data_IF_729933933986
#
_entry.id   IF_729933933986
#
_cell.length_a   1.000
_cell.length_b   1.000
_cell.length_c   1.000
_cell.angle_alpha   90.00
_cell.angle_beta   90.00
_cell.angle_gamma   90.00
#
_symmetry.space_group_name_H-M   'P 1'
#
loop_
_entity.id
_entity.type
_entity.pdbx_description
1 polymer ?
#
# COMPACT_ATOMS: atom_id res chain seq x y z
N UNK A 1 1.64 -24.15 -14.27
CA UNK A 1 1.53 -23.26 -12.99
C UNK A 1 0.30 -22.77 -12.59
N UNK A 2 -0.64 -22.89 -11.72
CA UNK A 2 -2.11 -22.19 -10.92
C UNK A 2 -1.62 -20.83 -10.37
N UNK A 3 -2.04 -19.85 -11.29
CA UNK A 3 -2.50 -18.25 -10.64
C UNK A 3 -2.76 -18.61 -9.50
N UNK A 4 -1.75 -17.27 -9.00
CA UNK A 4 -2.80 -17.32 -7.33
C UNK A 4 -4.02 -16.27 -7.63
N UNK A 5 -5.02 -17.15 -6.76
CA UNK A 5 -6.45 -16.22 -7.14
C UNK A 5 -6.91 -15.54 -5.99
N UNK A 6 -7.59 -14.43 -6.50
CA UNK A 6 -8.35 -13.28 -5.18
C UNK A 6 -8.61 -14.29 -4.11
N UNK A 7 -8.70 -13.94 -2.94
CA UNK A 7 -9.19 -14.59 -1.47
C UNK A 7 -10.51 -13.49 -1.26
N UNK A 8 -11.30 -13.75 -1.45
CA UNK A 8 -12.74 -12.81 -0.59
C UNK A 8 -12.09 -12.62 0.90
N UNK A 9 -12.24 -13.08 1.26
CA UNK A 9 -11.71 -13.29 3.45
C UNK A 9 -10.58 -12.52 3.35
N UNK A 10 -9.49 -11.66 2.43
CA UNK A 10 -8.37 -11.33 2.61
C UNK A 10 -9.23 -9.83 1.96
N UNK A 11 -9.69 -9.68 0.62
CA UNK A 11 -10.27 -8.38 0.18
C UNK A 11 -9.41 -8.34 -0.48
N UNK A 12 -8.69 -9.37 -1.37
CA UNK A 12 -8.06 -9.11 -2.24
C UNK A 12 -8.25 -8.68 -3.72
N UNK A 13 -7.66 -7.89 -4.18
CA UNK A 13 -8.26 -6.75 -5.98
C UNK A 13 -7.09 -6.70 -5.89
N UNK A 14 -6.79 -8.26 -7.39
CA UNK A 14 -5.41 -7.51 -8.09
C UNK A 14 -5.17 -6.18 -8.85
N UNK A 15 -4.43 -5.39 -8.87
CA UNK A 15 -3.83 -4.67 -9.84
C UNK A 15 -3.39 -5.69 -10.86
N UNK A 16 -3.95 -5.32 -11.98
CA UNK A 16 -3.78 -5.80 -13.48
C UNK A 16 -3.11 -4.81 -14.50
N UNK A 17 -3.74 -3.66 -14.38
CA UNK A 17 -3.34 -2.45 -15.03
C UNK A 17 -1.97 -2.13 -15.20
N UNK A 18 -0.91 -2.72 -15.75
CA UNK A 18 0.30 -2.19 -15.84
C UNK A 18 0.82 -0.58 -15.92
N UNK A 19 -0.32 0.05 -16.59
CA UNK A 19 -0.47 1.41 -16.52
C UNK A 19 -0.44 2.08 -15.56
N UNK A 20 -1.68 1.98 -14.81
CA UNK A 20 -1.85 1.76 -13.69
C UNK A 20 -0.94 1.90 -12.21
N UNK A 21 -0.10 0.59 -12.55
CA UNK A 21 1.04 0.38 -11.66
C UNK A 21 2.17 1.61 -12.22
N UNK A 22 2.74 1.61 -12.62
CA UNK A 22 3.26 2.39 -13.07
C UNK A 22 3.11 4.18 -12.28
N UNK A 23 2.25 4.74 -12.83
CA UNK A 23 1.63 5.30 -12.12
C UNK A 23 1.80 5.77 -11.05
N UNK A 24 1.01 4.56 -9.99
CA UNK A 24 1.41 4.79 -8.68
C UNK A 24 2.17 4.35 -8.37
N UNK A 25 3.47 3.73 -8.74
CA UNK A 25 4.96 3.80 -8.18
C UNK A 25 6.01 5.05 -8.88
N UNK A 26 5.06 5.78 -9.71
CA UNK A 26 5.62 7.20 -9.97
C UNK A 26 5.41 8.39 -9.07
N UNK A 27 3.77 8.10 -8.49
CA UNK A 27 3.28 9.02 -7.55
C UNK A 27 4.43 9.46 -6.18
N UNK A 28 4.83 8.10 -5.96
CA UNK A 28 5.56 8.09 -4.70
C UNK A 28 6.87 8.86 -4.89
N UNK A 29 6.44 10.24 -4.18
CA UNK A 29 7.97 10.61 -4.53
C UNK A 29 9.14 11.10 -3.43
N UNK A 30 8.96 10.21 -2.22
CA UNK A 30 10.56 10.24 -1.53
C UNK A 30 10.99 8.88 -1.79
N UNK A 31 12.28 9.31 -1.64
CA UNK A 31 13.02 7.71 -1.28
C UNK A 31 13.37 7.44 -0.13
N UNK A 32 14.78 6.39 0.01
CA UNK A 32 14.61 5.52 1.11
C UNK A 32 14.08 4.52 1.24
N UNK A 33 13.93 3.84 2.78
CA UNK A 33 13.45 2.96 3.32
C UNK A 33 11.78 3.11 2.87
N UNK A 34 11.12 2.00 2.35
CA UNK A 34 9.70 1.62 1.77
C UNK A 34 8.92 0.70 1.78
N UNK A 35 7.90 0.45 2.23
CA UNK A 35 7.11 -0.48 2.95
C UNK A 35 5.91 -0.46 1.78
N UNK A 36 5.89 -1.96 0.97
CA UNK A 36 4.96 -2.43 0.09
C UNK A 36 3.76 -3.22 0.79
N UNK A 37 2.73 -2.67 1.02
CA UNK A 37 1.90 -3.24 1.65
C UNK A 37 0.71 -4.08 0.86
N UNK A 38 0.57 -5.43 0.86
CA UNK A 38 -0.42 -6.22 -0.07
C UNK A 38 0.36 -6.39 -1.54
N UNK A 39 1.67 -6.51 -1.45
CA UNK A 39 1.98 -7.13 -2.64
C UNK A 39 1.46 -8.19 -4.08
N UNK A 40 0.64 -9.29 -3.30
CA UNK A 40 0.06 -9.87 -4.03
C UNK A 40 1.08 -10.42 -5.64
N UNK A 41 0.59 -10.10 -6.79
CA UNK A 41 1.42 -10.98 -7.44
C UNK A 41 2.35 -10.24 -8.28
N UNK A 42 2.31 -9.06 -7.17
CA UNK A 42 3.93 -7.99 -7.62
C UNK A 42 3.75 -7.08 -8.83
N UNK A 43 2.66 -7.02 -8.99
CA UNK A 43 2.24 -5.48 -10.38
C UNK A 43 2.66 -4.63 -9.98
N UNK A 44 2.27 -4.06 -8.62
CA UNK A 44 2.85 -2.65 -8.62
C UNK A 44 4.69 -2.92 -8.33
N UNK A 45 4.70 -4.15 -7.54
CA UNK A 45 6.05 -4.59 -6.80
C UNK A 45 7.48 -4.61 -8.51
N UNK A 46 7.36 -4.90 -9.33
CA UNK A 46 7.82 -4.82 -10.36
C UNK A 46 8.66 -3.35 -11.13
N UNK A 47 7.65 -2.21 -10.06
CA UNK A 47 7.99 -0.80 -10.95
C UNK A 47 8.74 -0.11 -9.79
N UNK A 48 8.27 -0.77 -8.25
CA UNK A 48 9.23 -0.57 -7.53
C UNK A 48 10.46 -0.70 -7.28
N UNK A 49 10.88 -2.35 -7.65
CA UNK A 49 12.28 -3.04 -7.92
C UNK A 49 13.04 -2.43 -9.01
N UNK A 50 12.87 -0.77 -9.94
CA UNK A 50 13.55 -0.58 -10.58
C UNK A 50 13.93 0.49 -9.88
N UNK A 51 13.11 1.05 -9.41
CA UNK A 51 14.11 2.12 -8.41
C UNK A 51 15.16 2.05 -7.42
N UNK A 52 16.20 3.30 -7.89
CA UNK A 52 17.52 3.51 -7.32
C UNK A 52 17.26 3.83 -6.06
N UNK A 53 16.36 4.91 -5.91
CA UNK A 53 16.40 5.65 -4.80
C UNK A 53 15.61 5.05 -3.56
N UNK A 54 15.40 3.98 -3.62
CA UNK A 54 14.27 3.34 -2.53
C UNK A 54 15.32 2.06 -2.04
N UNK A 55 14.92 1.60 -0.84
CA UNK A 55 15.06 0.52 -0.33
C UNK A 55 13.68 -0.01 0.15
N UNK A 56 13.21 -1.41 -0.93
CA UNK A 56 12.23 -1.56 -0.99
C UNK A 56 12.23 -2.91 -0.14
N UNK A 57 10.92 -3.00 0.54
CA UNK A 57 10.60 -4.30 1.62
C UNK A 57 9.14 -4.54 1.26
N UNK A 58 8.33 -5.84 1.74
CA UNK A 58 6.84 -5.70 1.08
C UNK A 58 6.17 -6.57 2.08
N UNK A 59 5.54 -6.22 2.48
CA UNK A 59 4.37 -7.50 3.58
C UNK A 59 3.32 -8.14 2.80
N UNK A 60 3.27 -9.37 2.70
CA UNK A 60 2.13 -10.10 2.54
C UNK A 60 1.58 -11.11 3.57
N UNK A 61 -0.05 -11.21 3.72
CA UNK A 61 -0.54 -11.99 4.48
C UNK A 61 -0.88 -13.57 4.12
N UNK A 62 -0.39 -13.52 2.26
CA UNK A 62 -1.43 -14.77 2.09
C UNK A 62 -0.04 -15.51 1.71
N UNK A 63 -0.10 -16.65 1.86
CA UNK A 63 1.50 -17.29 1.49
C UNK A 63 1.19 -18.32 0.07
N UNK A 64 -0.09 -18.23 -0.74
CA UNK A 64 0.00 -18.33 -1.87
C UNK A 64 1.18 -17.16 -2.56
N UNK A 65 0.94 -16.03 -2.19
CA UNK A 65 1.14 -14.85 -3.15
C UNK A 65 2.51 -14.53 -2.16
N UNK A 66 2.73 -14.96 -0.99
CA UNK A 66 4.43 -15.21 -1.02
C UNK A 66 5.31 -15.59 -1.45
N UNK A 67 4.82 -17.20 -1.96
CA UNK A 67 5.27 -18.31 -2.84
C UNK A 67 5.68 -17.82 -3.97
N UNK A 68 4.30 -17.29 -4.72
CA UNK A 68 4.51 -16.31 -6.09
C UNK A 68 5.54 -15.56 -6.51
N UNK A 69 5.91 -14.44 -5.32
CA UNK A 69 6.59 -13.52 -4.99
C UNK A 69 8.19 -14.17 -5.03
N UNK A 70 8.28 -15.20 -4.57
CA UNK A 70 9.89 -15.51 -3.99
C UNK A 70 10.09 -16.82 -5.45
N UNK A 71 9.23 -16.91 -6.45
CA UNK A 71 9.55 -17.38 -7.50
C UNK A 71 9.56 -16.27 -8.66
N UNK A 72 9.15 -15.39 -8.63
CA UNK A 72 8.77 -14.33 -9.78
C UNK A 72 9.76 -12.98 -9.39
N UNK A 73 9.86 -12.60 -8.12
CA UNK A 73 11.34 -11.81 -8.02
C UNK A 73 12.17 -13.07 -6.54
N UNK A 74 13.03 -13.32 -7.08
CA UNK A 74 13.91 -14.31 -5.59
C UNK A 74 15.26 -12.82 -4.74
N UNK A 75 15.17 -12.04 -6.04
CA UNK A 75 16.00 -11.00 -5.28
C UNK A 75 15.16 -9.70 -4.55
N UNK A 76 13.58 -10.16 -3.98
CA UNK A 76 12.90 -10.07 -2.81
C UNK A 76 12.79 -10.47 -1.65
N UNK A 77 13.48 -12.19 -1.99
CA UNK A 77 13.54 -13.03 -0.48
C UNK A 77 13.69 -12.10 0.50
N UNK A 78 15.04 -11.40 0.81
CA UNK A 78 15.88 -11.21 2.11
C UNK A 78 14.97 -9.50 2.47
N UNK A 79 13.59 -9.14 2.24
CA UNK A 79 13.14 -7.74 2.00
C UNK A 79 11.54 -8.08 2.14
N UNK A 80 11.22 -9.52 1.74
CA UNK A 80 9.49 -10.06 2.26
C UNK A 80 9.60 -10.74 3.02
N UNK A 81 8.05 -10.09 3.80
CA UNK A 81 7.36 -10.22 5.21
C UNK A 81 6.54 -10.91 4.81
N UNK A 82 6.50 -11.89 5.61
CA UNK A 82 4.91 -12.85 5.08
C UNK A 82 4.36 -12.76 6.60
N UNK A 83 3.91 -12.07 6.69
CA UNK A 83 2.74 -11.47 7.89
C UNK A 83 1.67 -10.58 7.46
N UNK A 84 1.30 -10.54 8.99
CA UNK A 84 -0.03 -9.26 8.66
C UNK A 84 0.52 -8.08 9.08
N UNK A 85 -0.01 -7.08 8.54
CA UNK A 85 0.52 -5.77 8.49
C UNK A 85 0.00 -4.98 9.83
N UNK A 86 -0.71 -5.50 10.06
CA UNK A 86 -1.76 -4.98 11.22
C UNK A 86 -1.02 -5.21 12.33
N UNK A 87 -0.19 -5.84 12.44
CA UNK A 87 0.09 -6.81 13.61
C UNK A 87 2.12 -6.46 13.98
N UNK A 88 2.10 -5.97 12.83
CA UNK A 88 4.03 -5.38 12.86
C UNK A 88 3.88 -4.78 13.56
N UNK A 89 5.50 -4.29 14.20
CA UNK A 89 5.99 -3.32 15.10
C UNK A 89 7.18 -3.01 13.92
N UNK A 90 6.04 -1.77 13.57
CA UNK A 90 7.07 -0.77 12.10
C UNK A 90 8.51 -0.58 12.41
N UNK A 91 8.26 -0.04 13.89
CA UNK A 91 9.56 0.29 14.76
C UNK A 91 11.00 -0.75 14.99
N UNK A 92 10.53 -2.03 14.53
CA UNK A 92 12.08 -2.81 14.90
C UNK A 92 12.19 -3.19 13.39
N UNK A 93 11.22 -3.31 12.50
CA UNK A 93 11.41 -2.96 10.75
C UNK A 93 12.43 -1.70 10.19
N UNK A 94 12.19 -0.63 10.47
CA UNK A 94 12.53 0.68 10.34
C UNK A 94 13.12 1.39 11.27
N UNK A 95 14.62 1.46 11.45
CA UNK A 95 15.07 2.24 12.48
C UNK A 95 14.95 4.22 12.21
N UNK A 96 14.15 4.21 11.39
CA UNK A 96 13.89 5.92 11.01
C UNK A 96 12.93 6.08 9.95
N UNK A 97 12.58 6.95 9.28
CA UNK A 97 11.31 7.62 8.36
C UNK A 97 11.03 6.48 7.53
N UNK A 98 10.23 6.15 7.14
CA UNK A 98 9.87 5.28 5.92
C UNK A 98 8.32 5.41 5.04
N UNK A 99 8.46 5.33 3.86
CA UNK A 99 7.14 5.73 3.07
C UNK A 99 6.20 4.20 2.91
N UNK A 100 4.88 4.60 2.95
CA UNK A 100 4.31 3.28 2.25
C UNK A 100 3.57 3.69 1.83
N UNK A 101 3.29 2.11 0.62
CA UNK A 101 2.69 2.07 -0.49
C UNK A 101 1.85 0.66 -1.01
N UNK A 102 0.93 0.34 -1.84
CA UNK A 102 0.41 -0.05 -1.73
C UNK A 102 -0.90 -0.07 -2.40
N UNK A 103 -1.47 -1.83 -3.34
CA UNK A 103 -2.78 -1.76 -3.52
C UNK A 103 -3.84 -1.69 -2.68
N UNK A 104 -4.29 -1.21 -1.27
CA UNK A 104 -4.65 -1.75 -0.11
C UNK A 104 -6.12 -2.51 -0.18
N UNK A 105 -6.14 -3.68 0.76
CA UNK A 105 -7.67 -4.38 0.32
C UNK A 105 -8.86 -3.88 1.26
N UNK A 106 -9.70 -3.60 0.42
CA UNK A 106 -10.76 -3.17 0.73
C UNK A 106 -11.35 -3.40 1.90
N UNK A 107 -10.98 -4.84 2.69
CA UNK A 107 -11.94 -4.52 4.13
C UNK A 107 -10.62 -4.55 5.35
N UNK A 108 -9.80 -3.80 4.96
CA UNK A 108 -8.38 -3.52 6.32
C UNK A 108 -8.26 -2.18 5.66
N UNK A 109 -8.75 -1.38 4.55
CA UNK A 109 -7.64 -0.16 4.58
C UNK A 109 -8.10 0.99 5.40
N UNK A 110 -8.92 1.04 6.20
CA UNK A 110 -9.31 2.14 7.10
C UNK A 110 -8.54 1.49 8.41
N UNK A 111 -7.83 0.21 8.63
CA UNK A 111 -7.34 -0.30 9.62
C UNK A 111 -6.00 0.19 9.16
N UNK A 112 -5.50 0.19 7.95
CA UNK A 112 -3.96 0.65 7.40
C UNK A 112 -3.98 1.77 7.88
N UNK A 113 -5.09 2.66 7.69
CA UNK A 113 -4.82 4.12 7.61
C UNK A 113 -4.54 4.46 9.50
N UNK A 114 -5.32 3.83 10.16
CA UNK A 114 -4.97 4.12 12.03
C UNK A 114 -3.89 3.34 12.25
N UNK A 115 -3.49 2.62 11.42
CA UNK A 115 -1.75 2.03 11.91
C UNK A 115 -1.00 2.70 11.36
N UNK A 116 -1.13 3.69 10.25
CA UNK A 116 -0.28 4.26 9.47
C UNK A 116 -0.01 5.89 10.72
N UNK A 117 -1.44 6.09 11.08
CA UNK A 117 -1.65 7.47 11.96
C UNK A 117 -1.10 7.40 13.55
N UNK A 118 -1.05 5.92 13.59
CA UNK A 118 0.47 5.41 15.00
C UNK A 118 1.33 5.96 14.76
N UNK A 119 1.86 5.81 13.36
CA UNK A 119 3.27 5.67 13.13
C UNK A 119 3.59 7.32 12.44
N UNK A 120 2.57 7.99 12.49
CA UNK A 120 3.10 9.49 11.40
C UNK A 120 4.01 10.17 11.87
N UNK A 121 4.68 10.58 12.76
CA UNK A 121 6.17 10.88 13.18
C UNK A 121 7.34 10.07 12.36
N UNK A 122 6.99 8.74 11.81
CA UNK A 122 7.56 8.09 10.88
C UNK A 122 7.44 7.67 9.86
N UNK A 123 6.05 8.01 9.00
CA UNK A 123 5.76 7.59 8.06
C UNK A 123 5.29 9.11 7.06
N UNK A 124 6.21 9.85 6.41
CA UNK A 124 6.08 11.29 5.98
C UNK A 124 5.31 11.42 4.92
N UNK A 125 5.44 9.77 4.02
CA UNK A 125 4.66 9.62 2.55
C UNK A 125 3.88 8.21 3.04
N UNK A 126 2.68 8.31 2.32
CA UNK A 126 1.59 7.38 1.76
C UNK A 126 1.20 7.39 0.37
N UNK A 127 1.39 6.14 -0.53
CA UNK A 127 0.99 6.40 -2.01
C UNK A 127 -0.13 5.25 -2.05
N UNK A 128 -1.09 5.18 -2.14
CA UNK A 128 -2.13 3.55 -2.56
C UNK A 128 -3.28 4.00 -3.25
N UNK A 129 -3.60 2.96 -3.60
CA UNK A 129 -4.61 2.53 -4.67
C UNK A 129 -5.92 1.89 -3.31
N UNK A 130 -7.30 2.56 -3.14
CA UNK A 130 -8.41 2.23 -2.33
C UNK A 130 -9.49 2.27 -3.28
N UNK A 131 -10.69 1.79 -2.67
CA UNK A 131 -11.88 1.72 -3.68
C UNK A 131 -12.23 3.07 -3.90
N UNK A 132 -12.87 3.61 -4.44
CA UNK A 132 -13.14 5.08 -5.46
C UNK A 132 -14.15 5.98 -3.96
N UNK A 133 -14.90 5.33 -3.22
CA UNK A 133 -16.10 6.35 -2.44
C UNK A 133 -15.23 6.31 -1.08
N UNK A 134 -13.93 5.63 -1.09
CA UNK A 134 -13.04 5.68 0.27
C UNK A 134 -12.34 6.86 0.10
N UNK A 135 -11.57 6.69 -1.19
CA UNK A 135 -10.58 8.19 -1.78
C UNK A 135 -11.41 9.39 -1.85
N UNK A 136 -12.48 9.15 -2.66
CA UNK A 136 -13.39 10.90 -2.20
C UNK A 136 -13.49 11.16 -0.97
N UNK A 137 -13.88 10.06 -0.09
CA UNK A 137 -14.41 10.33 1.30
C UNK A 137 -13.10 10.92 2.14
N UNK A 138 -11.74 10.09 1.58
CA UNK A 138 -10.49 10.99 2.41
C UNK A 138 -10.43 12.79 2.04
N UNK A 139 -10.25 12.53 1.06
CA UNK A 139 -9.78 13.68 0.06
C UNK A 139 -10.99 14.62 0.57
N UNK A 140 -12.23 14.22 0.71
CA UNK A 140 -13.08 15.57 0.63
C UNK A 140 -12.80 16.56 2.28
N UNK A 141 -13.57 18.30 1.57
CA UNK A 141 -13.15 19.29 2.24
C UNK A 141 -14.12 19.39 3.64
N UNK A 142 -13.40 19.71 4.73
CA UNK A 142 -14.57 19.87 5.78
C UNK A 142 -15.77 20.33 5.50
N UNK A 143 -16.92 19.60 6.34
CA UNK A 143 -18.42 20.68 6.11
C UNK A 143 -19.22 19.76 4.97
N UNK A 144 -18.12 18.97 4.22
CA UNK A 144 -18.77 17.93 3.51
C UNK A 144 -19.67 16.35 3.94
N UNK A 145 -21.34 16.31 3.38
CA UNK A 145 -21.67 15.04 3.84
C UNK A 145 -20.97 13.72 3.71
N UNK A 146 -19.78 13.49 3.08
CA UNK A 146 -19.17 12.36 2.98
C UNK A 146 -17.52 12.21 4.24
N UNK A 147 -17.85 13.36 4.69
CA UNK A 147 -16.97 14.01 6.27
C UNK A 147 -16.86 12.93 7.33
N UNK A 148 -15.83 11.75 7.35
CA UNK A 148 -16.07 11.00 8.37
C UNK A 148 -14.50 11.11 9.13
N UNK A 149 -14.88 10.53 10.16
CA UNK A 149 -13.43 10.50 11.18
C UNK A 149 -12.21 10.17 10.75
N UNK A 150 -11.99 9.28 9.67
CA UNK A 150 -11.02 9.28 9.10
C UNK A 150 -10.05 10.41 8.55
N UNK A 151 -11.12 11.10 7.92
CA UNK A 151 -10.96 12.10 6.84
C UNK A 151 -10.73 13.61 7.79
N UNK A 152 -11.04 13.51 9.16
CA UNK A 152 -10.66 14.30 10.29
C UNK A 152 -9.23 14.11 10.52
N UNK A 153 -8.84 12.59 11.02
CA UNK A 153 -8.13 12.80 11.94
C UNK A 153 -6.67 12.59 10.43
N UNK A 154 -6.86 11.69 9.33
CA UNK A 154 -5.84 12.16 8.12
C UNK A 154 -5.12 13.47 8.32
N UNK A 155 -6.43 14.14 7.97
CA UNK A 155 -6.56 15.85 7.45
C UNK A 155 -5.70 16.84 8.49
N UNK A 156 -5.80 16.48 9.59
CA UNK A 156 -4.75 16.68 10.43
C UNK A 156 -3.39 16.54 10.51
N UNK A 157 -2.90 15.57 10.28
CA UNK A 157 -1.76 15.21 10.09
C UNK A 157 -0.91 14.83 8.69
N UNK A 158 -1.49 14.87 7.36
CA UNK A 158 -1.16 14.44 6.43
C UNK A 158 -2.06 15.48 5.39
N UNK A 159 -1.38 15.98 3.99
CA UNK A 159 -2.28 16.42 3.36
C UNK A 159 -2.25 15.77 2.33
N UNK A 160 -3.85 15.60 2.07
CA UNK A 160 -4.90 14.21 1.23
C UNK A 160 -4.74 15.08 -0.63
N UNK A 161 -4.21 14.46 -1.35
CA UNK A 161 -4.61 14.53 -2.61
C UNK A 161 -5.03 12.91 -3.30
N UNK A 162 -6.07 13.29 -4.11
CA UNK A 162 -7.02 12.67 -4.88
C UNK A 162 -6.32 12.28 -6.70
N UNK A 163 -4.93 11.44 -6.81
CA UNK A 163 -4.39 11.67 -7.81
C UNK A 163 -5.46 11.29 -9.06
N UNK A 164 -6.09 9.95 -9.44
CA UNK A 164 -6.45 9.83 -10.27
C UNK A 164 -7.12 8.32 -10.27
N UNK A 165 -7.99 8.28 -10.81
CA UNK A 165 -9.06 7.06 -11.02
C UNK A 165 -8.96 5.55 -11.97
N UNK A 166 -8.45 4.67 -11.43
CA UNK A 166 -8.20 3.15 -12.20
C UNK A 166 -9.89 2.86 -12.73
N UNK A 167 -10.14 2.91 -13.74
CA UNK A 167 -11.28 2.18 -14.07
C UNK A 167 -11.57 0.41 -13.77
N UNK A 168 -12.90 0.05 -13.79
CA UNK A 168 -12.74 -1.15 -13.60
C UNK A 168 -12.04 -2.03 -14.84
N UNK A 169 -11.35 -3.35 -14.15
CA UNK A 169 -10.68 -4.01 -15.27
C UNK A 169 -12.07 -5.55 -15.44
#
# INVERSE_FOLDING_TARGET
MAGVRPKKALGQHFLTDLGAASSIAAALTGGGDTLEVGPGTGVLTQFLLKRNDISLKVVEIDTESVQYLLEHYPALAPNLLEADFLKLQLEKIFPGPFSVIGNFPYNISSQIFFKILDYRDSVPEVVCMIQKEVAERLAAPPGSRTYGILSVLLQAWYDIEYLFTVPPG
#
